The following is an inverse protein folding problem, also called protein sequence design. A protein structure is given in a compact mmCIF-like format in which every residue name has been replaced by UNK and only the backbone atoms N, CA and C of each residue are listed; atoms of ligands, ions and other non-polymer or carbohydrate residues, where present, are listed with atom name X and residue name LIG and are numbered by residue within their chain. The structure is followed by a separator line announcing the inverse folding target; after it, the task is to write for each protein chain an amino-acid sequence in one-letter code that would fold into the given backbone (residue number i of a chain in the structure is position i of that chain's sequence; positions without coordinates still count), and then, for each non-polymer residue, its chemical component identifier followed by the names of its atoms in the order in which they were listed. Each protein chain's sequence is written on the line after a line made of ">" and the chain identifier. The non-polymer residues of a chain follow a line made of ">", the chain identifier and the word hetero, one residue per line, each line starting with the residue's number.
data_IF_694114528053
#
_entry.id   IF_694114528053
#
_cell.length_a   1.000
_cell.length_b   1.000
_cell.length_c   1.000
_cell.angle_alpha   90.00
_cell.angle_beta   90.00
_cell.angle_gamma   90.00
#
_symmetry.space_group_name_H-M   'P 1'
#
loop_
_entity.id
_entity.type
_entity.pdbx_description
1 polymer ?
#
# COMPACT_ATOMS: atom_id res chain seq x y z
N UNK A 1 -12.99 -8.90 -0.99
CA UNK A 1 -11.93 -9.09 -0.47
C UNK A 1 -9.84 -9.11 -0.83
N UNK A 2 -8.97 -8.28 -0.58
CA UNK A 2 -7.61 -8.29 -1.50
C UNK A 2 -7.36 -9.39 -1.20
N UNK A 3 -6.27 -9.98 -2.14
CA UNK A 3 -5.99 -10.84 -2.03
C UNK A 3 -4.27 -10.62 -1.57
N UNK A 4 -3.70 -11.47 -0.51
CA UNK A 4 -2.44 -11.43 -0.16
C UNK A 4 -2.18 -12.46 0.40
N UNK A 5 -0.92 -12.81 -0.06
CA UNK A 5 0.30 -14.06 0.39
C UNK A 5 2.01 -13.67 0.38
N UNK A 6 2.85 -14.86 0.92
CA UNK A 6 3.66 -14.66 1.33
C UNK A 6 4.71 -14.89 -0.07
N UNK A 7 5.98 -13.91 0.24
CA UNK A 7 6.25 -14.28 -1.18
C UNK A 7 8.03 -15.41 -1.38
N UNK A 8 7.95 -15.59 -1.98
CA UNK A 8 9.37 -16.48 -2.64
C UNK A 8 10.33 -15.47 -2.15
N UNK A 9 11.37 -15.75 -2.82
CA UNK A 9 13.03 -15.71 -2.25
C UNK A 9 13.10 -14.99 -3.93
N UNK A 10 12.79 -15.19 -5.62
CA UNK A 10 13.53 -15.56 -6.40
C UNK A 10 13.72 -13.91 -6.75
N UNK A 11 14.81 -13.84 -7.29
CA UNK A 11 15.54 -12.41 -7.64
C UNK A 11 14.90 -12.10 -9.26
N UNK A 12 14.17 -13.01 -9.60
CA UNK A 12 13.19 -12.66 -10.80
C UNK A 12 12.47 -11.00 -10.97
N UNK A 13 11.63 -10.74 -12.16
CA UNK A 13 11.02 -9.71 -12.36
C UNK A 13 10.20 -9.41 -11.38
N UNK A 14 10.53 -8.54 -10.05
CA UNK A 14 9.27 -7.96 -9.21
C UNK A 14 8.07 -7.88 -9.47
N UNK A 15 7.46 -7.66 -10.52
CA UNK A 15 6.11 -7.53 -11.51
C UNK A 15 5.30 -8.84 -11.41
N UNK A 16 6.15 -9.43 -11.35
CA UNK A 16 5.45 -11.30 -11.53
C UNK A 16 4.60 -11.72 -9.91
N UNK A 17 3.89 -12.82 -9.47
CA UNK A 17 3.41 -12.72 -8.22
C UNK A 17 4.29 -13.14 -6.94
N UNK A 18 5.27 -13.29 -7.24
CA UNK A 18 6.27 -14.33 -6.79
C UNK A 18 5.38 -15.05 -5.20
N UNK A 19 4.75 -16.24 -5.74
CA UNK A 19 3.65 -16.93 -4.48
C UNK A 19 5.07 -17.57 -4.40
N UNK A 20 5.08 -17.81 -2.70
CA UNK A 20 6.00 -19.46 -2.33
C UNK A 20 5.14 -20.97 -2.94
N UNK A 21 5.49 -22.07 -3.15
CA UNK A 21 5.27 -22.66 -3.49
C UNK A 21 5.54 -24.11 -2.44
N UNK A 22 4.83 -24.65 -1.50
CA UNK A 22 3.50 -23.98 -1.84
C UNK A 22 2.64 -22.78 -1.70
N UNK A 23 1.70 -22.82 -1.62
CA UNK A 23 1.13 -21.17 -1.47
C UNK A 23 1.09 -20.60 -0.19
N UNK A 24 0.98 -19.63 0.58
CA UNK A 24 1.15 -19.14 1.79
C UNK A 24 -0.08 -18.38 1.55
N UNK A 25 -1.61 -17.94 1.52
CA UNK A 25 -2.23 -16.86 2.08
C UNK A 25 -2.18 -15.80 2.84
N UNK A 26 -2.66 -15.18 2.94
CA UNK A 26 -2.90 -13.93 3.98
C UNK A 26 -4.11 -13.37 4.18
N UNK A 27 -4.71 -13.29 5.36
CA UNK A 27 -6.45 -13.41 5.33
C UNK A 27 -6.36 -11.96 5.49
N UNK A 28 -7.18 -11.16 5.97
CA UNK A 28 -7.32 -10.16 6.40
C UNK A 28 -6.97 -9.62 7.57
N UNK A 29 -7.76 -10.57 8.73
CA UNK A 29 -7.05 -10.50 9.97
C UNK A 29 -6.05 -10.60 10.13
N UNK A 30 -5.03 -11.05 9.69
CA UNK A 30 -3.32 -11.35 9.43
C UNK A 30 -3.09 -9.89 8.87
N UNK A 31 -3.54 -9.34 8.30
CA UNK A 31 -3.29 -8.07 7.52
C UNK A 31 -3.59 -7.08 8.43
N UNK A 32 -4.84 -7.02 9.05
CA UNK A 32 -5.24 -6.21 10.12
C UNK A 32 -4.20 -6.34 11.58
N UNK A 33 -3.69 -6.93 11.87
CA UNK A 33 -3.18 -7.14 12.90
C UNK A 33 -1.44 -6.58 13.09
N UNK A 34 -1.11 -6.46 11.66
CA UNK A 34 -0.16 -5.21 11.01
C UNK A 34 -0.69 -3.77 10.75
N UNK A 35 -1.86 -3.67 11.43
CA UNK A 35 -2.34 -2.16 11.38
C UNK A 35 -2.87 -1.63 9.55
N UNK A 36 -2.86 -3.00 8.78
CA UNK A 36 -3.16 -2.65 7.34
C UNK A 36 -4.34 -3.38 7.27
N UNK A 37 -5.25 -1.71 6.76
CA UNK A 37 -6.98 -2.34 6.42
C UNK A 37 -7.07 -2.10 4.93
N UNK A 38 -8.09 -2.61 4.35
CA UNK A 38 -8.52 -2.54 3.10
C UNK A 38 -10.38 -2.55 3.12
N UNK A 39 -10.35 -1.95 2.29
CA UNK A 39 -11.93 -1.51 1.20
C UNK A 39 -12.21 -2.21 0.27
N UNK A 40 -13.46 -2.41 -0.21
CA UNK A 40 -14.15 -2.80 -1.61
C UNK A 40 -15.09 -1.43 -2.16
N UNK A 41 -14.85 -0.84 -3.05
CA UNK A 41 -15.81 0.18 -3.39
C UNK A 41 -16.12 -0.09 -4.90
N UNK A 42 -17.11 0.77 -5.15
CA UNK A 42 -17.30 0.98 -6.64
C UNK A 42 -16.48 2.27 -7.04
N UNK A 43 -15.09 2.13 -7.81
CA UNK A 43 -14.16 2.74 -8.14
C UNK A 43 -15.28 3.79 -9.40
N UNK A 44 -15.82 3.04 -10.26
CA UNK A 44 -16.85 4.03 -11.66
C UNK A 44 -17.71 4.80 -10.74
N UNK A 45 -18.06 5.10 -9.33
CA UNK A 45 -18.43 6.00 -8.84
C UNK A 45 -17.85 7.47 -7.78
N UNK A 46 -16.17 6.59 -8.02
CA UNK A 46 -15.30 7.31 -6.57
C UNK A 46 -15.50 9.34 -6.83
N UNK A 47 -16.13 9.65 -7.74
CA UNK A 47 -16.65 11.31 -7.84
C UNK A 47 -17.84 11.76 -6.46
N UNK A 48 -18.62 10.77 -6.46
CA UNK A 48 -19.97 10.78 -6.02
C UNK A 48 -20.59 10.11 -4.83
N UNK A 49 -19.57 8.58 -4.55
CA UNK A 49 -19.42 7.69 -3.94
C UNK A 49 -19.66 7.85 -2.52
N UNK A 50 -21.08 7.77 -1.79
CA UNK A 50 -21.42 7.84 -0.31
C UNK A 50 -20.29 7.15 0.42
N UNK A 51 -20.84 5.38 0.21
CA UNK A 51 -19.25 4.92 0.72
C UNK A 51 -17.92 5.23 1.02
N UNK A 52 -17.42 5.62 -0.01
CA UNK A 52 -16.18 6.79 -0.08
C UNK A 52 -16.47 8.26 1.01
N UNK A 53 -16.73 8.83 0.57
CA UNK A 53 -17.18 10.02 1.43
C UNK A 53 -17.83 9.74 3.14
N UNK A 54 -18.12 8.47 3.48
CA UNK A 54 -18.26 8.02 4.87
C UNK A 54 -16.87 7.47 5.62
N UNK A 55 -15.71 6.69 4.79
CA UNK A 55 -14.63 6.58 4.89
C UNK A 55 -13.53 7.46 4.84
N UNK A 56 -13.80 8.44 4.49
CA UNK A 56 -12.91 9.77 4.75
C UNK A 56 -13.54 10.79 5.74
N UNK A 57 -15.00 11.04 5.89
CA UNK A 57 -14.96 11.00 7.23
C UNK A 57 -14.59 10.81 8.45
N UNK A 58 -15.02 9.26 8.57
CA UNK A 58 -14.72 8.55 9.57
C UNK A 58 -13.30 8.60 10.31
N UNK A 59 -12.37 8.75 8.59
CA UNK A 59 -11.06 8.27 9.51
C UNK A 59 -9.99 10.11 8.98
N UNK A 60 -10.86 11.16 8.90
CA UNK A 60 -10.78 12.56 8.69
C UNK A 60 -9.29 12.54 7.16
N UNK A 61 -9.30 12.14 6.45
CA UNK A 61 -9.26 11.86 5.24
C UNK A 61 -9.30 13.11 4.55
N UNK A 62 -8.97 14.40 4.62
CA UNK A 62 -9.36 15.37 4.24
C UNK A 62 -8.82 16.18 2.72
N UNK A 63 -7.79 15.59 2.40
CA UNK A 63 -6.94 15.93 1.17
C UNK A 63 -6.74 14.73 0.23
N UNK A 64 -6.88 14.77 -1.28
CA UNK A 64 -6.88 13.78 -1.70
C UNK A 64 -6.16 14.39 -3.29
N UNK A 65 -5.97 13.57 -4.01
CA UNK A 65 -5.60 13.42 -5.52
C UNK A 65 -5.34 12.23 -6.35
N UNK A 66 -5.49 12.42 -7.68
CA UNK A 66 -5.37 11.37 -8.70
C UNK A 66 -3.94 11.44 -9.31
N UNK A 67 -3.19 10.00 -9.39
CA UNK A 67 -1.85 9.93 -9.90
C UNK A 67 -2.24 8.77 -10.89
N UNK A 68 -2.15 8.85 -12.09
CA UNK A 68 -1.55 7.64 -12.88
C UNK A 68 -0.73 7.24 -13.51
N UNK A 69 -0.10 6.06 -13.19
CA UNK A 69 1.31 5.62 -13.14
C UNK A 69 0.86 4.72 -14.47
N UNK A 70 1.90 5.57 -15.67
CA UNK A 70 2.08 4.82 -16.99
C UNK A 70 3.26 5.72 -17.45
N UNK A 71 3.96 4.79 -18.21
CA UNK A 71 5.03 5.22 -19.01
C UNK A 71 4.70 5.92 -19.94
N UNK A 72 3.66 6.61 -20.23
CA UNK A 72 3.84 7.56 -21.28
C UNK A 72 2.99 8.94 -20.48
N UNK A 73 2.97 8.59 -19.41
CA UNK A 73 1.75 9.89 -18.58
C UNK A 73 2.24 10.27 -17.34
N UNK A 74 3.49 9.61 -16.71
CA UNK A 74 4.30 9.69 -15.17
C UNK A 74 5.25 10.42 -15.88
N UNK A 75 5.63 11.78 -15.59
CA UNK A 75 7.07 12.37 -15.69
C UNK A 75 7.93 11.54 -14.55
N UNK A 76 9.05 11.40 -15.18
CA UNK A 76 10.13 10.91 -14.67
C UNK A 76 10.04 9.46 -13.97
N UNK A 77 9.11 8.52 -14.68
CA UNK A 77 8.28 7.27 -14.48
C UNK A 77 9.39 6.55 -14.20
N UNK A 78 10.73 6.10 -14.61
CA UNK A 78 11.55 4.78 -14.28
C UNK A 78 12.14 5.31 -12.42
N UNK A 79 12.77 6.74 -12.88
CA UNK A 79 13.12 7.38 -11.14
C UNK A 79 12.01 7.06 -10.17
N UNK A 80 10.80 7.27 -10.59
CA UNK A 80 9.64 7.27 -9.63
C UNK A 80 9.07 5.64 -9.28
N UNK A 81 9.42 4.95 -10.01
CA UNK A 81 8.98 3.33 -9.77
C UNK A 81 10.37 2.35 -8.98
N UNK A 82 11.74 3.57 -9.01
CA UNK A 82 12.17 2.77 -8.32
C UNK A 82 12.15 3.65 -6.89
N UNK A 83 12.11 4.30 -6.80
CA UNK A 83 11.77 5.46 -5.45
C UNK A 83 10.45 4.75 -4.71
N UNK A 84 9.47 4.39 -5.42
CA UNK A 84 8.69 3.23 -4.93
C UNK A 84 8.34 2.12 -4.76
N UNK A 85 9.74 1.38 -5.33
CA UNK A 85 10.10 -0.22 -5.25
C UNK A 85 11.50 -0.29 -3.67
N UNK A 86 11.86 1.10 -3.55
CA UNK A 86 13.07 0.70 -2.47
C UNK A 86 12.06 0.56 -1.29
N UNK A 87 12.71 -0.58 0.00
CA UNK A 87 11.79 -0.56 0.54
C UNK A 87 11.62 1.10 2.15
N UNK A 88 10.86 1.36 2.21
CA UNK A 88 11.05 2.55 2.78
C UNK A 88 9.59 2.69 4.02
N UNK A 89 9.45 3.70 4.88
CA UNK A 89 8.46 3.83 5.41
C UNK A 89 8.15 5.79 5.45
N UNK A 90 6.73 5.93 5.81
CA UNK A 90 5.91 7.03 5.94
C UNK A 90 5.42 7.48 7.40
N UNK A 91 5.85 8.76 7.70
CA UNK A 91 5.75 9.65 9.08
C UNK A 91 3.98 9.63 9.31
N UNK A 92 3.50 9.29 7.68
CA UNK A 92 1.53 9.10 8.45
C UNK A 92 1.31 8.28 7.36
N UNK A 93 -0.01 8.05 7.74
CA UNK A 93 -0.43 7.21 6.78
C UNK A 93 -0.23 7.08 5.02
N UNK A 94 -0.09 5.78 4.36
CA UNK A 94 -0.22 5.49 3.03
C UNK A 94 -1.29 5.12 2.49
N UNK A 95 -2.75 6.23 2.20
CA UNK A 95 -4.03 5.32 1.83
C UNK A 95 -3.77 6.00 0.06
N UNK A 96 -4.20 4.27 -0.07
CA UNK A 96 -4.46 4.45 -1.55
C UNK A 96 -5.73 3.63 -1.91
N UNK A 97 -6.75 4.12 -2.88
CA UNK A 97 -7.55 3.49 -4.20
C UNK A 97 -7.68 3.54 -5.35
N UNK A 98 -7.96 2.40 -5.89
CA UNK A 98 -7.26 1.81 -7.15
C UNK A 98 -8.99 2.07 -7.92
N UNK A 99 -8.53 3.00 -8.94
CA UNK A 99 -9.73 3.72 -10.13
C UNK A 99 -9.25 2.94 -10.96
N UNK A 100 -8.80 2.58 -11.55
CA UNK A 100 -8.37 1.76 -12.81
C UNK A 100 -6.85 1.22 -12.67
N UNK A 101 -6.67 -0.23 -13.23
CA UNK A 101 -5.55 -0.86 -13.24
C UNK A 101 -5.17 -1.44 -11.92
N UNK A 102 -4.21 -1.79 -11.34
CA UNK A 102 -3.28 -2.55 -10.82
C UNK A 102 -1.84 -2.65 -10.03
N UNK A 103 -2.01 -3.41 -8.94
CA UNK A 103 0.09 -3.52 -8.92
C UNK A 103 -0.12 -3.90 -7.86
N UNK A 104 1.03 -4.32 -6.58
CA UNK A 104 1.42 -4.83 -5.69
C UNK A 104 2.17 -3.63 -4.30
N UNK A 105 1.40 -3.94 -2.92
CA UNK A 105 1.91 -3.21 -2.31
C UNK A 105 2.79 -4.53 -1.70
N UNK A 106 3.74 -4.66 -0.84
CA UNK A 106 4.49 -5.74 0.01
C UNK A 106 4.81 -4.96 1.06
N UNK A 107 4.42 -5.66 2.05
CA UNK A 107 4.35 -4.89 3.42
C UNK A 107 5.63 -6.13 4.11
N UNK A 108 6.19 -5.50 5.47
CA UNK A 108 6.86 -6.69 6.12
C UNK A 108 5.46 -7.27 7.63
N UNK A 109 5.97 -8.37 7.76
CA UNK A 109 5.08 -9.13 8.73
C UNK A 109 6.01 -8.80 10.03
N UNK A 110 5.41 -9.53 11.18
CA UNK A 110 6.34 -9.65 12.87
C UNK A 110 7.75 -10.28 12.67
N UNK A 111 7.77 -10.77 11.56
CA UNK A 111 9.07 -11.99 11.23
C UNK A 111 10.23 -10.92 10.28
N UNK A 112 9.78 -9.78 10.02
CA UNK A 112 10.29 -9.47 9.10
C UNK A 112 10.49 -10.38 7.64
N UNK A 113 9.38 -10.92 7.39
CA UNK A 113 9.43 -11.42 6.25
C UNK A 113 8.53 -10.67 4.98
N UNK A 114 8.59 -10.75 3.72
CA UNK A 114 7.27 -9.93 2.77
C UNK A 114 6.25 -11.08 2.29
N UNK A 115 5.07 -9.85 2.65
CA UNK A 115 3.63 -9.88 2.22
C UNK A 115 3.43 -9.10 0.84
N UNK A 116 2.94 -10.06 -0.04
CA UNK A 116 2.58 -9.43 -0.76
C UNK A 116 1.05 -9.20 -1.31
N UNK A 117 0.37 -7.76 -1.24
CA UNK A 117 -1.43 -7.32 -1.28
C UNK A 117 -1.26 -6.90 -2.52
N UNK A 118 -2.44 -8.04 -3.40
CA UNK A 118 -2.69 -7.46 -4.73
C UNK A 118 -4.05 -6.73 -4.81
N UNK A 119 -3.19 -5.68 -5.53
CA UNK A 119 -4.66 -4.35 -4.99
C UNK A 119 -5.20 -4.06 -6.48
N UNK A 120 -6.64 -3.75 -7.03
CA UNK A 120 -7.19 -3.91 -8.52
C UNK A 120 -7.97 -3.02 -7.86
N UNK A 121 -8.75 -2.35 -9.40
CA UNK A 121 -9.95 -1.93 -9.45
C UNK A 121 -10.62 -1.66 -8.47
N UNK A 122 -11.44 -0.45 -7.75
CA UNK A 122 -12.24 -0.89 -6.24
C UNK A 122 -11.75 -1.15 -5.31
N UNK A 123 -10.52 -1.56 -4.99
CA UNK A 123 -9.38 -2.09 -3.78
C UNK A 123 -9.12 -0.56 -3.07
N UNK A 124 -9.38 -0.27 -1.85
CA UNK A 124 -8.90 0.95 -1.16
C UNK A 124 -7.70 0.09 0.00
N UNK A 125 -6.97 0.93 0.23
CA UNK A 125 -5.54 0.18 1.71
C UNK A 125 -5.30 1.36 2.30
N UNK A 126 -4.95 1.38 3.11
CA UNK A 126 -4.04 2.04 4.57
C UNK A 126 -2.88 1.18 4.94
N UNK A 127 -2.03 1.36 4.72
CA UNK A 127 -0.74 1.25 5.14
C UNK A 127 -0.60 2.39 6.41
N UNK A 128 -0.61 2.07 7.55
CA UNK A 128 0.00 2.84 8.67
C UNK A 128 1.12 3.65 9.19
N UNK A 129 1.59 4.43 9.48
CA UNK A 129 2.52 5.08 9.43
C UNK A 129 3.60 4.41 10.11
N UNK A 130 4.67 4.30 9.89
CA UNK A 130 6.11 3.56 10.34
C UNK A 130 6.07 2.04 10.00
N UNK A 131 5.03 1.21 8.83
CA UNK A 131 5.27 0.27 8.23
C UNK A 131 6.07 0.26 7.13
N UNK A 132 7.20 -0.74 7.36
CA UNK A 132 8.13 -0.65 6.17
C UNK A 132 7.38 -1.73 5.12
N UNK A 133 7.35 -1.04 3.97
CA UNK A 133 6.76 -0.85 2.64
C UNK A 133 6.98 -0.86 1.11
N UNK A 134 6.63 -1.36 0.11
CA UNK A 134 7.07 -0.47 -0.71
C UNK A 134 5.90 -1.39 -1.80
N UNK A 135 6.32 -0.25 -3.07
CA UNK A 135 5.30 -0.78 -4.14
C UNK A 135 5.57 -0.93 -5.42
N UNK A 136 5.19 -1.66 -6.57
CA UNK A 136 5.48 -1.86 -7.66
C UNK A 136 4.23 -2.11 -8.63
N UNK A 137 4.40 -1.91 -9.79
CA UNK A 137 3.30 -2.43 -10.71
C UNK A 137 3.22 -3.98 -10.92
N UNK A 138 1.86 -4.58 -11.86
CA UNK A 138 2.30 -6.00 -11.86
C UNK A 138 2.78 -6.39 -13.29
N UNK A 139 2.32 -6.85 -13.79
CA UNK A 139 2.73 -7.14 -15.52
C UNK A 139 2.16 -6.37 -15.93
N UNK A 140 0.91 -5.89 -15.81
CA UNK A 140 -0.05 -5.02 -16.79
C UNK A 140 0.17 -3.51 -16.72
N UNK A 141 1.45 -2.99 -15.85
CA UNK A 141 2.47 -1.66 -16.10
C UNK A 141 1.45 -0.65 -16.22
N UNK A 142 0.20 -0.95 -15.44
CA UNK A 142 -0.76 0.74 -15.42
C UNK A 142 -1.28 0.42 -14.01
N UNK A 143 -1.82 1.73 -13.25
CA UNK A 143 -2.44 1.84 -12.16
C UNK A 143 -2.70 3.54 -12.52
N UNK A 144 -4.59 3.33 -12.28
CA UNK A 144 -4.80 5.10 -11.40
C UNK A 144 -5.21 4.70 -10.22
N UNK A 145 -4.55 5.60 -9.52
CA UNK A 145 -5.05 5.72 -7.97
C UNK A 145 -5.18 7.00 -7.30
N UNK A 146 -6.62 7.16 -6.58
CA UNK A 146 -6.78 8.36 -5.90
C UNK A 146 -6.04 7.92 -4.58
N UNK A 147 -4.79 9.33 -4.35
CA UNK A 147 -4.37 9.15 -2.64
C UNK A 147 -4.86 10.24 -1.84
N UNK A 148 -4.89 9.53 -1.14
CA UNK A 148 -5.96 10.05 0.24
C UNK A 148 -5.30 10.52 1.33
N UNK A 149 -5.13 11.46 2.26
CA UNK A 149 -4.29 12.03 3.11
C UNK A 149 -5.16 12.73 4.40
N UNK A 150 -4.29 12.69 6.09
CA UNK A 150 -5.22 13.59 6.32
C UNK A 150 -4.25 14.80 6.44
N UNK A 151 -5.32 15.74 6.30
CA UNK A 151 -4.31 17.13 6.23
C UNK A 151 -3.29 17.44 4.66
N UNK A 152 -2.84 17.99 5.33
CA UNK A 152 -1.82 18.54 3.68
C UNK A 152 -0.97 17.14 3.76
N UNK A 153 -0.73 16.53 2.47
CA UNK A 153 0.47 15.83 2.07
C UNK A 153 1.57 16.31 2.24
N UNK A 154 2.29 15.34 2.97
CA UNK A 154 4.13 15.08 2.93
C UNK A 154 4.29 13.41 2.70
N UNK A 155 4.93 13.26 0.91
CA UNK A 155 5.33 12.18 0.60
C UNK A 155 6.23 11.41 0.52
N UNK A 156 7.43 12.24 1.33
CA UNK A 156 8.64 11.80 2.04
C UNK A 156 8.94 9.99 2.06
N UNK A 157 9.51 9.97 1.59
CA UNK A 157 9.87 8.12 1.92
C UNK A 157 11.45 8.23 2.75
N UNK A 158 10.83 7.89 3.82
CA UNK A 158 12.16 7.08 4.67
C UNK A 158 12.61 5.54 4.39
N UNK A 159 13.73 5.25 3.32
CA UNK A 159 14.26 4.12 2.96
C UNK A 159 14.59 3.50 4.41
N UNK A 160 14.62 2.09 4.12
CA UNK A 160 15.44 1.35 5.72
C UNK A 160 16.75 1.54 5.31
N UNK A 161 17.37 1.66 6.34
CA UNK A 161 17.17 1.77 7.92
C UNK A 161 16.38 2.93 8.55
N UNK A 162 15.31 3.17 8.66
CA UNK A 162 14.56 4.10 9.12
C UNK A 162 14.21 4.32 10.65
N UNK A 163 14.58 3.78 11.67
CA UNK A 163 14.00 2.91 13.00
C UNK A 163 14.39 4.23 14.01
N UNK A 164 14.84 5.59 13.67
CA UNK A 164 15.07 6.16 13.91
C UNK A 164 13.88 7.41 14.39
N UNK A 165 12.84 7.13 13.78
CA UNK A 165 11.57 7.95 13.79
C UNK A 165 10.76 7.52 14.85
N UNK A 166 9.73 8.60 15.38
CA UNK A 166 8.63 8.14 16.22
C UNK A 166 7.41 7.29 15.46
N UNK A 167 7.05 7.51 14.42
CA UNK A 167 6.16 6.59 14.06
C UNK A 167 6.39 4.96 13.47
N UNK A 168 7.72 4.94 13.79
CA UNK A 168 8.38 3.82 13.29
C UNK A 168 8.36 2.63 14.86
N UNK A 169 8.62 3.65 15.81
CA UNK A 169 8.71 3.54 17.46
C UNK A 169 7.30 2.92 17.80
N UNK A 170 6.44 4.15 17.46
CA UNK A 170 4.97 3.74 18.02
C UNK A 170 4.39 2.53 17.43
N UNK A 171 4.52 2.61 16.23
CA UNK A 171 3.89 1.24 15.16
C UNK A 171 4.61 -0.40 15.87
N UNK A 172 5.88 -0.19 16.17
CA UNK A 172 6.49 -1.70 17.37
C UNK A 172 5.60 -2.09 18.10
N UNK A 173 5.24 -0.34 18.79
CA UNK A 173 4.46 -0.76 20.11
C UNK A 173 3.31 -0.95 19.70
N UNK A 174 2.07 -0.53 19.13
CA UNK A 174 1.40 -1.52 17.91
C UNK A 174 1.37 -3.12 17.94
N UNK A 175 2.51 -3.46 17.50
CA UNK A 175 2.31 -4.97 17.32
C UNK A 175 2.40 -5.73 18.19
N UNK A 176 3.65 -5.56 19.46
CA UNK A 176 3.53 -5.90 20.72
C UNK A 176 2.00 -5.68 21.22
N UNK A 177 1.01 -5.12 21.15
CA UNK A 177 -0.36 -5.03 21.73
C UNK A 177 -1.27 -6.15 20.97
N UNK A 178 -0.42 -6.63 19.78
CA UNK A 178 -1.54 -7.14 18.99
C UNK A 178 -0.96 -8.17 18.78
N UNK A 179 0.13 -9.41 19.48
CA UNK A 179 0.70 -10.26 20.08
C UNK A 179 0.14 -11.52 20.68
#
# INVERSE_FOLDING_TARGET
>A
MVQAWYMDGSAEDQRKPHRLEPDRPVTEQQLSELGVHAFKLDADSYETDPELAKIRKENNYSWMDIITIHKDTLPNYEQKLKIFYEEHLHLDDEIRYVLEGSGYFDVRDKEERWIRISMKKGDMITLPAGIYHRFTLDENNYIKAMRLFVGEPVWTPYNRPADKYDARTKYLQFLEQKA
#
